data_IF_101614069633
#
_entry.id   IF_101614069633
#
_cell.length_a   1.000
_cell.length_b   1.000
_cell.length_c   1.000
_cell.angle_alpha   90.00
_cell.angle_beta   90.00
_cell.angle_gamma   90.00
#
_symmetry.space_group_name_H-M   'P 1'
#
loop_
_entity.id
_entity.type
_entity.pdbx_description
1 polymer ?
#
# COMPACT_ATOMS: atom_id res chain seq x y z
N UNK A 1 -24.97 -3.90 36.72
CA UNK A 1 -24.64 -2.72 36.02
C UNK A 1 -23.52 -3.09 35.25
N UNK A 2 -22.40 -3.81 35.24
CA UNK A 2 -21.44 -4.23 33.61
C UNK A 2 -22.23 -4.98 32.70
N UNK A 3 -22.85 -6.14 33.12
CA UNK A 3 -23.31 -6.59 31.80
C UNK A 3 -24.31 -6.42 31.05
N UNK A 4 -24.99 -5.46 31.36
CA UNK A 4 -25.83 -4.16 30.60
C UNK A 4 -24.99 -3.44 29.71
N UNK A 5 -24.26 -3.18 30.00
CA UNK A 5 -23.06 -2.23 29.10
C UNK A 5 -22.21 -2.99 27.96
N UNK A 6 -22.12 -4.23 28.50
CA UNK A 6 -21.32 -5.22 27.64
C UNK A 6 -21.83 -5.76 26.41
N UNK A 7 -23.55 -6.26 26.72
CA UNK A 7 -24.56 -6.41 25.62
C UNK A 7 -25.03 -5.15 24.86
N UNK A 8 -24.85 -3.22 25.30
CA UNK A 8 -25.21 -2.68 24.63
C UNK A 8 -23.72 -2.19 23.60
N UNK A 9 -22.62 -2.64 24.31
CA UNK A 9 -21.37 -2.49 23.11
C UNK A 9 -21.67 -3.18 22.44
N UNK A 10 -21.39 -4.80 22.91
CA UNK A 10 -21.41 -6.09 21.70
C UNK A 10 -22.33 -5.87 20.40
N UNK A 11 -23.85 -4.97 20.75
CA UNK A 11 -24.67 -4.68 19.76
C UNK A 11 -24.37 -3.51 19.11
N UNK A 12 -23.39 -2.79 19.49
CA UNK A 12 -23.29 -1.77 18.84
C UNK A 12 -22.28 -2.06 17.84
N UNK A 13 -20.96 -3.15 18.34
CA UNK A 13 -19.81 -3.54 17.47
C UNK A 13 -20.55 -4.30 16.69
N UNK A 14 -21.27 -5.32 16.56
CA UNK A 14 -22.05 -6.08 15.88
C UNK A 14 -22.82 -4.93 14.53
N UNK A 15 -23.77 -3.83 14.62
CA UNK A 15 -24.38 -2.98 14.13
C UNK A 15 -23.40 -2.61 13.36
N UNK A 16 -21.82 -1.96 13.75
CA UNK A 16 -20.76 -0.99 12.80
C UNK A 16 -20.52 -2.24 12.08
N UNK A 17 -19.86 -3.80 12.55
CA UNK A 17 -19.48 -4.60 11.25
C UNK A 17 -20.31 -5.01 10.59
N UNK A 18 -21.45 -5.25 10.93
CA UNK A 18 -22.66 -5.44 10.19
C UNK A 18 -23.09 -4.42 8.90
N UNK A 19 -22.65 -3.09 9.29
CA UNK A 19 -22.68 -1.91 8.23
C UNK A 19 -21.61 -1.94 7.41
N UNK A 20 -20.34 -2.36 7.92
CA UNK A 20 -19.03 -2.17 6.93
C UNK A 20 -19.15 -3.59 6.12
N UNK A 21 -19.65 -4.54 6.30
CA UNK A 21 -19.89 -5.41 4.96
C UNK A 21 -20.52 -5.13 4.27
N UNK A 22 -21.99 -5.00 4.74
CA UNK A 22 -22.84 -4.47 3.17
C UNK A 22 -22.46 -3.27 2.66
N UNK A 23 -21.71 -2.45 3.04
CA UNK A 23 -21.23 -1.25 2.10
C UNK A 23 -20.24 -1.64 1.38
N UNK A 24 -19.34 -2.87 1.64
CA UNK A 24 -18.36 -3.60 0.87
C UNK A 24 -19.07 -4.56 -0.47
N UNK A 25 -20.31 -5.10 0.07
CA UNK A 25 -20.88 -5.71 -0.46
C UNK A 25 -21.71 -4.78 -1.90
N UNK A 26 -21.96 -3.57 -1.11
CA UNK A 26 -22.69 -2.73 -2.20
C UNK A 26 -21.73 -2.15 -3.28
N UNK A 27 -20.60 -2.12 -2.55
CA UNK A 27 -19.49 -1.52 -3.48
C UNK A 27 -19.21 -2.33 -4.96
N UNK A 28 -18.92 -3.86 -4.13
CA UNK A 28 -18.44 -4.59 -4.91
C UNK A 28 -19.60 -5.01 -6.32
N UNK A 29 -21.34 -5.05 -5.89
CA UNK A 29 -22.43 -5.32 -6.58
C UNK A 29 -22.43 -3.79 -7.59
N UNK A 30 -22.31 -3.13 -7.28
CA UNK A 30 -21.93 -1.53 -7.78
C UNK A 30 -20.71 -1.55 -8.91
N UNK A 31 -20.00 -1.93 -8.78
CA UNK A 31 -18.49 -1.90 -9.29
C UNK A 31 -18.77 -2.92 -10.88
N UNK A 32 -19.41 -4.28 -10.44
CA UNK A 32 -19.77 -5.70 -11.38
C UNK A 32 -20.75 -5.01 -12.38
N UNK A 33 -22.06 -4.88 -12.03
CA UNK A 33 -22.71 -4.55 -12.74
C UNK A 33 -22.64 -3.46 -13.24
N UNK A 34 -22.24 -2.35 -13.07
CA UNK A 34 -21.32 -1.40 -13.91
C UNK A 34 -20.11 -1.81 -15.05
N UNK A 35 -19.51 -2.58 -14.59
CA UNK A 35 -17.86 -3.01 -14.85
C UNK A 35 -18.12 -3.91 -16.72
N UNK A 36 -18.82 -4.81 -15.81
CA UNK A 36 -19.38 -5.99 -16.64
C UNK A 36 -19.80 -5.88 -18.23
N UNK A 37 -20.64 -5.41 -18.20
CA UNK A 37 -21.19 -4.56 -19.13
C UNK A 37 -20.42 -4.20 -20.11
N UNK A 38 -19.65 -2.85 -19.79
CA UNK A 38 -18.71 -2.21 -20.50
C UNK A 38 -17.72 -2.34 -21.25
N UNK A 39 -16.75 -3.92 -20.11
CA UNK A 39 -15.70 -4.68 -20.78
C UNK A 39 -16.38 -5.08 -21.60
N UNK A 40 -17.78 -6.13 -21.53
CA UNK A 40 -18.06 -6.63 -22.77
C UNK A 40 -18.22 -6.24 -23.75
N UNK A 41 -18.35 -4.70 -24.04
CA UNK A 41 -18.87 -3.95 -25.19
C UNK A 41 -17.40 -3.49 -25.66
N UNK A 42 -16.23 -3.55 -24.82
CA UNK A 42 -15.19 -3.23 -25.33
C UNK A 42 -14.52 -3.89 -26.02
N UNK A 43 -14.82 -5.73 -25.69
CA UNK A 43 -14.15 -6.79 -25.50
C UNK A 43 -12.80 -7.03 -24.28
N UNK A 44 -12.59 -8.33 -24.13
CA UNK A 44 -11.57 -8.03 -22.91
C UNK A 44 -10.28 -7.94 -23.61
N UNK A 45 -10.31 -9.09 -24.69
CA UNK A 45 -8.79 -9.02 -25.27
C UNK A 45 -8.18 -7.16 -25.66
N UNK A 46 -9.27 -6.60 -26.41
CA UNK A 46 -8.98 -5.24 -26.59
C UNK A 46 -8.35 -4.38 -25.44
N UNK A 47 -9.23 -4.72 -24.37
CA UNK A 47 -9.12 -3.72 -23.13
C UNK A 47 -7.99 -3.77 -22.08
N UNK A 48 -7.70 -5.58 -22.26
CA UNK A 48 -6.22 -6.27 -21.91
C UNK A 48 -5.03 -5.78 -22.29
N UNK A 49 -5.22 -5.62 -23.69
CA UNK A 49 -3.99 -5.51 -24.83
C UNK A 49 -3.80 -4.53 -25.15
N UNK A 50 -4.60 -3.18 -25.12
CA UNK A 50 -4.64 -2.14 -25.45
C UNK A 50 -3.96 -1.33 -25.22
N UNK A 51 -3.49 -0.80 -26.27
CA UNK A 51 -2.23 0.53 -25.46
C UNK A 51 -2.04 1.59 -25.17
N UNK A 52 -3.35 2.20 -25.60
CA UNK A 52 -3.96 3.54 -25.82
C UNK A 52 -4.92 3.69 -24.66
N UNK A 53 -5.15 4.60 -23.43
CA UNK A 53 -6.27 5.03 -22.88
C UNK A 53 -6.67 6.25 -23.52
N UNK A 54 -8.24 6.83 -24.09
CA UNK A 54 -8.07 7.93 -24.05
C UNK A 54 -10.10 7.72 -23.98
N UNK A 55 -10.61 7.98 -22.98
CA UNK A 55 -11.98 7.55 -22.48
C UNK A 55 -12.72 8.38 -23.47
N UNK A 56 -12.12 9.79 -24.03
CA UNK A 56 -12.70 10.81 -24.70
C UNK A 56 -13.24 10.12 -26.42
N UNK A 57 -12.51 9.34 -26.77
CA UNK A 57 -12.78 8.71 -27.99
C UNK A 57 -13.31 7.33 -28.22
N UNK A 58 -13.66 6.62 -26.48
CA UNK A 58 -14.27 5.14 -26.46
C UNK A 58 -12.80 4.19 -26.57
N UNK A 59 -11.61 4.69 -26.82
CA UNK A 59 -10.63 3.49 -26.29
C UNK A 59 -10.06 3.35 -25.17
N UNK A 60 -10.42 2.32 -24.77
CA UNK A 60 -9.85 1.58 -23.49
C UNK A 60 -8.77 0.69 -23.34
N UNK A 61 -7.73 0.69 -23.65
CA UNK A 61 -6.39 0.00 -22.90
C UNK A 61 -5.82 0.13 -21.73
N UNK A 62 -5.78 -0.91 -21.33
CA UNK A 62 -5.21 -1.00 -19.95
C UNK A 62 -3.43 -1.25 -19.56
N UNK A 63 -3.08 -2.22 -20.78
CA UNK A 63 -1.50 -2.52 -21.00
C UNK A 63 -0.66 -1.34 -20.24
N UNK A 64 -0.49 -0.38 -21.02
CA UNK A 64 0.38 0.93 -20.15
C UNK A 64 0.36 0.86 -18.72
N UNK A 65 -0.90 0.88 -17.74
CA UNK A 65 -1.03 1.11 -17.06
C UNK A 65 -0.81 -0.11 -16.13
N UNK A 66 -1.00 -1.74 -16.50
CA UNK A 66 -0.24 -2.73 -15.80
C UNK A 66 1.13 -2.54 -16.28
N UNK A 67 1.50 -2.65 -17.21
CA UNK A 67 3.31 -2.27 -17.15
C UNK A 67 3.81 -1.30 -16.14
N UNK A 68 3.38 -0.19 -16.55
CA UNK A 68 3.67 1.00 -15.25
C UNK A 68 3.44 0.72 -13.81
N UNK A 69 2.43 -0.26 -13.23
CA UNK A 69 2.76 -0.54 -12.33
C UNK A 69 3.80 -1.70 -11.52
N UNK A 70 3.92 -2.20 -12.74
CA UNK A 70 4.79 -3.28 -12.54
C UNK A 70 6.12 -2.65 -12.73
N UNK A 71 6.67 -1.97 -13.22
CA UNK A 71 7.85 -0.79 -13.37
C UNK A 71 8.18 -0.53 -12.19
N UNK A 72 7.12 0.55 -11.78
CA UNK A 72 7.18 1.33 -10.35
C UNK A 72 7.40 0.38 -9.19
N UNK A 73 6.91 -1.01 -9.11
CA UNK A 73 6.69 -2.22 -7.77
C UNK A 73 8.09 -2.40 -8.37
N UNK A 74 8.52 -2.82 -9.57
CA UNK A 74 10.39 -3.56 -9.24
C UNK A 74 10.93 -2.68 -8.99
N UNK A 75 11.02 -0.92 -9.67
CA UNK A 75 12.10 0.05 -9.34
C UNK A 75 11.94 0.12 -7.42
N UNK A 76 10.52 0.14 -6.58
CA UNK A 76 10.38 0.27 -5.08
C UNK A 76 11.03 -0.98 -4.49
N UNK A 77 11.05 -2.14 -5.29
CA UNK A 77 11.30 -2.95 -4.28
C UNK A 77 13.01 -3.51 -4.54
N UNK A 78 13.71 -3.16 -5.55
CA UNK A 78 15.06 -2.49 -5.90
C UNK A 78 15.55 -1.86 -4.83
N UNK A 79 15.16 -0.62 -4.65
CA UNK A 79 15.77 0.20 -3.66
C UNK A 79 15.01 0.39 -2.38
N UNK A 80 13.82 -0.08 -2.21
CA UNK A 80 13.67 0.19 -0.79
C UNK A 80 13.98 -1.30 0.01
N UNK A 81 13.82 -2.85 -0.50
CA UNK A 81 13.70 -3.83 -0.05
C UNK A 81 15.31 -3.82 0.66
N UNK A 82 16.62 -3.74 -0.03
CA UNK A 82 18.09 -3.66 0.10
C UNK A 82 18.19 -2.68 1.67
N UNK A 83 17.67 -1.29 1.05
CA UNK A 83 17.39 -0.11 2.30
C UNK A 83 17.38 -0.61 3.58
N UNK A 84 15.55 -1.20 3.32
CA UNK A 84 14.90 -1.79 4.48
C UNK A 84 15.95 -2.57 5.69
N UNK A 85 16.54 -3.82 4.78
CA UNK A 85 17.40 -5.11 5.52
C UNK A 85 18.79 -4.64 5.73
N UNK A 86 19.41 -3.36 5.48
CA UNK A 86 20.33 -3.03 5.98
C UNK A 86 20.30 -2.58 7.00
N UNK A 87 19.13 -1.28 7.13
CA UNK A 87 18.57 -0.47 8.39
C UNK A 87 18.30 -1.91 9.46
N UNK A 88 17.71 -2.75 9.03
CA UNK A 88 16.99 -3.58 9.91
C UNK A 88 18.36 -4.50 10.49
N UNK A 89 19.52 -4.67 9.76
CA UNK A 89 21.00 -5.12 10.10
C UNK A 89 21.55 -4.50 10.70
N UNK A 90 21.64 -3.27 10.86
CA UNK A 90 22.03 -2.38 11.54
C UNK A 90 21.44 -2.17 13.00
N UNK A 91 20.04 -2.16 13.01
CA UNK A 91 19.43 -1.82 14.48
C UNK A 91 19.58 -2.89 15.35
N UNK A 92 19.53 -4.37 14.34
CA UNK A 92 19.57 -5.32 15.20
C UNK A 92 21.22 -5.59 16.13
N UNK A 93 22.35 -5.84 15.41
CA UNK A 93 23.78 -6.28 15.33
C UNK A 93 24.57 -4.99 15.69
N UNK A 94 24.63 -3.54 15.38
CA UNK A 94 25.60 -2.87 15.28
C UNK A 94 24.73 -1.51 16.11
N UNK A 95 23.27 -1.09 16.32
CA UNK A 95 22.76 0.32 17.09
C UNK A 95 23.02 0.21 18.18
N UNK A 96 23.39 1.03 19.06
CA UNK A 96 23.45 1.16 20.42
C UNK A 96 22.38 1.25 21.02
N UNK A 97 21.63 0.85 22.14
CA UNK A 97 20.70 1.11 22.71
C UNK A 97 19.59 2.30 23.00
N UNK A 98 20.55 3.24 23.15
CA UNK A 98 20.16 4.61 23.44
C UNK A 98 19.52 5.35 22.10
N UNK A 99 20.39 4.87 21.04
CA UNK A 99 19.68 5.12 19.53
C UNK A 99 18.88 3.98 19.12
N UNK A 100 18.79 2.94 19.04
CA UNK A 100 17.37 1.87 19.00
C UNK A 100 16.23 1.96 19.58
N UNK A 101 16.36 2.57 20.88
CA UNK A 101 15.05 2.85 21.68
C UNK A 101 14.44 4.33 21.08
N UNK A 102 14.59 5.02 20.10
CA UNK A 102 14.16 6.20 19.17
C UNK A 102 14.07 5.24 17.77
N UNK A 103 14.68 4.75 17.32
CA UNK A 103 14.71 4.52 16.43
C UNK A 103 13.02 3.70 15.90
N UNK A 104 13.15 2.48 16.30
CA UNK A 104 12.61 1.44 16.91
C UNK A 104 10.51 2.04 16.36
N UNK A 105 10.52 3.18 17.89
CA UNK A 105 9.18 3.73 17.74
C UNK A 105 8.95 4.62 16.27
N UNK A 106 10.19 5.64 15.91
CA UNK A 106 10.06 6.38 14.72
C UNK A 106 9.63 5.42 13.42
N UNK A 107 10.35 4.11 13.29
CA UNK A 107 9.70 3.45 12.34
C UNK A 107 8.44 2.75 12.53
N UNK A 108 7.65 2.92 13.45
CA UNK A 108 6.77 2.32 13.86
C UNK A 108 5.77 2.98 13.67
N UNK A 109 5.94 4.43 13.52
CA UNK A 109 5.01 5.83 13.71
C UNK A 109 5.11 5.75 12.14
N UNK A 110 5.93 5.60 11.60
CA UNK A 110 6.14 5.79 10.08
C UNK A 110 5.05 4.73 9.63
N UNK A 111 5.11 3.26 9.99
CA UNK A 111 4.24 2.48 9.29
C UNK A 111 2.82 2.83 9.77
N UNK A 112 2.26 3.52 10.68
CA UNK A 112 1.29 4.12 10.99
C UNK A 112 0.54 5.39 10.32
N UNK A 113 1.36 5.91 9.25
CA UNK A 113 1.05 6.94 8.86
C UNK A 113 0.62 6.30 6.94
N UNK A 114 -0.88 6.77 7.15
CA UNK A 114 -1.63 6.31 5.23
C UNK A 114 -1.19 6.84 4.26
N UNK A 115 -0.73 5.79 3.23
CA UNK A 115 -0.24 5.43 2.08
C UNK A 115 -0.42 7.19 1.30
N UNK A 116 -1.69 7.21 1.34
CA UNK A 116 -2.46 8.72 0.72
C UNK A 116 -1.31 9.66 1.03
N UNK A 117 -1.21 10.10 2.32
CA UNK A 117 -0.26 10.97 2.38
C UNK A 117 1.49 10.97 2.37
N UNK A 118 2.09 9.78 2.20
CA UNK A 118 3.10 9.72 1.03
C UNK A 118 2.92 9.76 -0.14
N UNK A 119 1.38 9.77 -0.92
CA UNK A 119 1.57 9.74 -2.02
C UNK A 119 0.99 11.31 -2.45
N UNK A 120 0.64 12.36 -1.62
CA UNK A 120 0.34 13.45 -1.77
C UNK A 120 1.30 14.79 -1.44
N UNK A 121 2.10 13.97 -0.43
CA UNK A 121 4.11 14.84 -0.07
C UNK A 121 4.91 14.23 -1.38
N UNK A 122 4.61 12.88 -2.12
CA UNK A 122 5.44 12.64 -3.09
C UNK A 122 4.79 14.03 -4.61
N UNK A 123 3.98 14.42 -4.99
CA UNK A 123 2.99 14.98 -5.50
C UNK A 123 3.34 16.53 -4.91
N UNK A 124 3.72 16.43 -4.31
CA UNK A 124 3.52 18.52 -3.16
C UNK A 124 5.09 18.36 -3.43
N UNK A 125 5.71 17.67 -3.24
CA UNK A 125 6.95 18.17 -2.48
C UNK A 125 8.34 17.31 -3.39
N UNK A 126 7.97 16.18 -3.77
CA UNK A 126 9.06 15.90 -4.63
C UNK A 126 9.23 15.73 -6.38
N UNK A 127 8.36 15.53 -6.98
CA UNK A 127 7.77 15.84 -7.93
C UNK A 127 8.25 17.37 -8.26
N UNK A 128 7.92 17.96 -7.65
CA UNK A 128 8.61 19.71 -8.27
C UNK A 128 10.34 19.83 -8.31
N UNK A 129 10.80 18.87 -8.06
CA UNK A 129 11.84 18.88 -7.88
C UNK A 129 12.66 17.52 -9.25
N UNK A 130 12.18 16.69 -8.84
CA UNK A 130 12.53 15.45 -9.71
C UNK A 130 11.31 14.95 -10.93
N UNK A 131 10.61 15.69 -11.33
CA UNK A 131 9.72 15.68 -12.26
C UNK A 131 8.68 14.59 -12.00
N UNK A 132 7.63 14.46 -13.18
CA UNK A 132 6.86 13.17 -13.06
C UNK A 132 6.98 12.38 -13.46
N UNK A 133 7.72 11.05 -13.18
CA UNK A 133 8.35 10.16 -13.84
C UNK A 133 8.04 8.74 -13.28
N UNK A 134 8.42 7.36 -13.46
CA UNK A 134 8.66 6.30 -12.95
C UNK A 134 9.02 6.39 -11.84
N UNK A 135 10.35 6.89 -11.36
CA UNK A 135 11.67 6.77 -10.94
C UNK A 135 11.17 7.09 -9.81
N UNK A 136 10.42 8.52 -9.78
CA UNK A 136 10.08 9.62 -8.61
C UNK A 136 8.93 8.81 -8.47
N UNK A 137 7.60 7.83 -8.84
CA UNK A 137 6.71 7.24 -8.12
C UNK A 137 7.62 6.09 -7.40
N UNK A 138 8.81 5.54 -8.01
CA UNK A 138 9.73 4.10 -7.33
C UNK A 138 10.04 4.48 -6.28
N UNK A 139 10.65 5.92 -6.35
CA UNK A 139 11.34 6.46 -4.65
C UNK A 139 10.28 6.90 -3.39
N UNK A 140 9.24 7.41 -4.25
CA UNK A 140 8.46 7.27 -3.07
C UNK A 140 7.80 6.03 -2.87
N UNK A 141 7.35 5.24 -3.52
CA UNK A 141 6.99 3.57 -2.89
C UNK A 141 7.71 2.97 -2.44
N UNK A 142 9.20 3.65 -2.63
CA UNK A 142 10.67 2.93 -1.77
C UNK A 142 10.49 3.08 -0.28
N UNK A 143 10.13 4.46 -0.26
CA UNK A 143 10.33 5.08 1.14
C UNK A 143 8.81 4.56 1.87
N UNK A 144 7.74 4.10 1.17
CA UNK A 144 6.77 3.94 1.80
C UNK A 144 6.21 2.47 2.48
N UNK A 145 7.74 1.62 1.72
CA UNK A 145 7.63 0.28 2.03
C UNK A 145 8.97 0.07 3.27
N UNK A 146 9.52 0.95 3.34
CA UNK A 146 10.49 0.61 4.49
C UNK A 146 10.16 0.53 5.66
N UNK A 147 9.11 1.03 6.34
CA UNK A 147 8.67 0.64 7.85
C UNK A 147 8.35 -1.08 7.70
N UNK A 148 7.73 -1.39 6.75
CA UNK A 148 7.33 -3.20 6.41
C UNK A 148 8.08 -3.75 6.41
N UNK A 149 9.15 -3.48 5.47
CA UNK A 149 10.60 -4.03 5.76
C UNK A 149 11.08 -4.27 6.44
N UNK A 150 11.89 -3.36 7.31
CA UNK A 150 12.32 -3.04 8.68
C UNK A 150 12.29 -3.84 9.47
N UNK A 151 10.52 -3.61 9.67
CA UNK A 151 10.03 -4.11 10.55
C UNK A 151 9.88 -5.66 10.39
N UNK A 152 9.57 -6.42 9.25
CA UNK A 152 9.17 -8.06 9.27
C UNK A 152 10.64 -8.57 9.38
N UNK A 153 12.09 -7.34 8.35
CA UNK A 153 13.44 -7.72 8.83
C UNK A 153 13.76 -8.09 10.53
N UNK A 154 13.61 -7.08 11.15
CA UNK A 154 13.97 -6.88 12.92
C UNK A 154 13.31 -8.26 13.22
N UNK A 155 12.21 -8.60 12.88
CA UNK A 155 11.33 -9.82 13.83
C UNK A 155 12.52 -11.06 13.28
N UNK A 156 12.59 -11.28 12.02
CA UNK A 156 13.02 -12.57 11.02
C UNK A 156 14.82 -12.86 11.58
N UNK A 157 15.43 -11.79 11.95
CA UNK A 157 16.77 -11.30 12.69
C UNK A 157 16.97 -11.32 14.21
N UNK A 158 15.60 -10.88 14.74
CA UNK A 158 15.82 -11.04 16.51
C UNK A 158 15.40 -11.92 16.86
N UNK A 159 14.46 -12.83 16.35
CA UNK A 159 14.40 -14.53 16.56
C UNK A 159 15.31 -15.50 16.06
N UNK A 160 16.19 -15.92 16.86
CA UNK A 160 17.14 -17.30 17.13
C UNK A 160 16.04 -18.41 17.16
N UNK A 161 16.24 -18.74 15.99
CA UNK A 161 15.85 -20.43 16.16
C UNK A 161 15.52 -21.13 17.15
N UNK A 162 13.86 -21.35 17.69
CA UNK A 162 14.09 -21.73 18.90
C UNK A 162 13.35 -22.96 18.02
N UNK A 163 14.86 -24.04 17.90
CA UNK A 163 14.81 -25.47 18.15
C UNK A 163 14.69 -26.19 19.17
#
# INVERSE_FOLDING_TARGET
MHKYKEKIMSGVFLLAACTSIIAVIIICLFLFANGIPAIKEIGIFKFITGTVWRPSNDIYGILPMILGSIYVTAGAILIGVPIGIFTAAFMAYFCPKKIYRVLKPAVNLLAGIPSVIYGFFGLVVVVPFTGNSMLTASLILAVMILPSVIGLSLIHISEPTRH
#
